data_IF_617927805792
#
_entry.id   IF_617927805792
#
_cell.length_a   1.000
_cell.length_b   1.000
_cell.length_c   1.000
_cell.angle_alpha   90.00
_cell.angle_beta   90.00
_cell.angle_gamma   90.00
#
_symmetry.space_group_name_H-M   'P 1'
#
loop_
_entity.id
_entity.type
_entity.pdbx_description
1 polymer ?
#
# COMPACT_ATOMS: atom_id res chain seq x y z
N UNK A 1 3.22 -14.78 21.80
CA UNK A 1 4.23 -15.34 20.27
C UNK A 1 3.66 -15.49 18.89
N UNK A 2 5.20 -15.43 18.41
CA UNK A 2 4.95 -15.12 16.67
C UNK A 2 4.55 -16.44 16.02
N UNK A 3 3.66 -16.56 14.95
CA UNK A 3 3.68 -17.27 14.18
C UNK A 3 4.01 -16.79 12.87
N UNK A 4 5.16 -18.06 12.36
CA UNK A 4 5.68 -17.49 11.08
C UNK A 4 4.63 -18.31 9.67
N UNK A 5 4.78 -17.26 8.74
CA UNK A 5 4.11 -17.51 7.32
C UNK A 5 4.99 -16.82 6.04
N UNK A 6 4.75 -17.83 5.15
CA UNK A 6 5.76 -17.23 3.96
C UNK A 6 4.30 -16.76 2.50
N UNK A 7 5.10 -16.14 2.10
CA UNK A 7 4.38 -15.33 1.39
C UNK A 7 5.05 -14.51 0.01
N UNK A 8 3.83 -15.30 -1.28
CA UNK A 8 4.94 -14.39 -2.65
C UNK A 8 4.52 -12.80 -2.39
N UNK A 9 5.53 -12.08 -2.10
CA UNK A 9 4.91 -10.52 -1.96
C UNK A 9 6.07 -9.75 -3.30
N UNK A 10 4.71 -9.26 -4.58
CA UNK A 10 5.73 -8.67 -5.37
C UNK A 10 6.89 -9.72 -6.46
N UNK A 11 6.27 -10.91 -6.36
CA UNK A 11 7.31 -11.48 -6.67
C UNK A 11 8.42 -12.21 -6.21
N UNK A 12 8.20 -11.71 -4.66
CA UNK A 12 9.18 -11.97 -3.58
C UNK A 12 9.21 -13.05 -2.74
N UNK A 13 9.48 -14.31 -2.43
CA UNK A 13 9.17 -14.87 -1.37
C UNK A 13 9.21 -14.22 0.37
N UNK A 14 9.00 -14.04 0.79
CA UNK A 14 9.00 -13.11 2.19
C UNK A 14 8.71 -14.07 3.43
N UNK A 15 9.02 -14.09 4.60
CA UNK A 15 8.92 -14.45 5.70
C UNK A 15 8.54 -13.54 6.44
N UNK A 16 7.35 -13.65 6.93
CA UNK A 16 6.93 -13.11 8.20
C UNK A 16 6.43 -13.17 9.43
N UNK A 17 6.51 -12.64 10.45
CA UNK A 17 5.93 -13.26 11.70
C UNK A 17 5.08 -12.16 12.01
N UNK A 18 3.65 -12.84 12.78
CA UNK A 18 2.66 -12.15 12.96
C UNK A 18 2.31 -12.74 14.72
N UNK A 19 2.24 -11.26 15.55
CA UNK A 19 2.26 -11.98 17.17
C UNK A 19 0.42 -12.11 17.02
N UNK A 20 0.69 -13.67 17.95
CA UNK A 20 -1.02 -13.78 17.63
C UNK A 20 -1.88 -12.76 18.81
N UNK A 21 -1.09 -12.13 19.68
CA UNK A 21 -1.95 -11.05 20.30
C UNK A 21 -2.33 -10.33 19.30
N UNK A 22 -2.16 -10.25 18.43
CA UNK A 22 -2.64 -8.96 16.96
C UNK A 22 -3.40 -9.57 16.06
N UNK A 23 -3.49 -10.91 15.91
CA UNK A 23 -4.26 -11.59 15.00
C UNK A 23 -5.64 -11.67 16.31
N UNK A 24 -5.63 -11.49 17.25
CA UNK A 24 -6.91 -11.73 18.04
C UNK A 24 -7.56 -10.48 18.19
N UNK A 25 -6.52 -9.49 18.37
CA UNK A 25 -7.00 -8.16 19.20
C UNK A 25 -7.15 -7.08 18.00
N UNK A 26 -6.77 -7.33 17.07
CA UNK A 26 -6.55 -5.97 15.56
C UNK A 26 -7.44 -7.16 14.49
N UNK A 27 -6.58 -8.22 13.88
CA UNK A 27 -6.87 -8.39 12.61
C UNK A 27 -8.10 -9.36 12.51
N UNK A 28 -8.24 -10.07 13.32
CA UNK A 28 -9.53 -10.76 13.18
C UNK A 28 -11.03 -9.92 14.08
N UNK A 29 -10.91 -9.13 14.89
CA UNK A 29 -11.90 -7.92 14.54
C UNK A 29 -12.09 -6.93 13.49
N UNK A 30 -11.26 -6.43 13.19
CA UNK A 30 -11.02 -5.54 11.77
C UNK A 30 -11.68 -6.50 10.32
N UNK A 31 -11.59 -8.10 10.16
CA UNK A 31 -12.01 -8.42 8.76
C UNK A 31 -13.32 -8.92 9.63
N UNK A 32 -13.50 -9.33 10.66
CA UNK A 32 -15.43 -8.96 11.29
C UNK A 32 -16.03 -7.41 11.12
N UNK A 33 -15.81 -6.84 10.79
CA UNK A 33 -16.44 -5.71 10.98
C UNK A 33 -16.36 -5.12 9.45
N UNK A 34 -15.37 -5.38 8.66
CA UNK A 34 -15.05 -5.63 7.35
C UNK A 34 -16.19 -6.33 6.51
N UNK A 35 -16.74 -7.17 6.97
CA UNK A 35 -17.14 -8.21 6.65
C UNK A 35 -18.82 -8.14 7.24
N UNK A 36 -18.91 -7.32 8.05
CA UNK A 36 -19.97 -6.31 8.17
C UNK A 36 -20.86 -5.68 7.45
N UNK A 37 -19.87 -4.38 7.46
CA UNK A 37 -19.51 -3.66 6.46
C UNK A 37 -19.96 -3.67 5.31
N UNK A 38 -19.64 -4.99 4.36
CA UNK A 38 -19.44 -5.69 3.00
C UNK A 38 -21.11 -5.91 3.26
N UNK A 39 -21.71 -7.03 3.89
CA UNK A 39 -23.14 -7.04 4.03
C UNK A 39 -24.09 -6.20 4.19
N UNK A 40 -24.13 -4.94 5.05
CA UNK A 40 -24.87 -3.87 5.32
C UNK A 40 -25.36 -3.14 3.47
N UNK A 41 -23.65 -3.21 3.12
CA UNK A 41 -23.69 -2.19 2.07
C UNK A 41 -24.21 -2.71 1.06
N UNK A 42 -24.22 -4.38 1.16
CA UNK A 42 -24.83 -5.58 0.03
C UNK A 42 -24.50 -5.10 -1.49
N UNK A 43 -22.91 -4.60 -1.65
CA UNK A 43 -22.18 -4.28 -2.81
C UNK A 43 -20.51 -4.80 -2.17
N UNK A 44 -19.93 -4.60 -3.26
CA UNK A 44 -18.37 -4.81 -3.10
C UNK A 44 -17.99 -2.94 -2.32
N UNK A 45 -16.93 -3.45 -1.66
CA UNK A 45 -16.42 -2.52 -1.05
C UNK A 45 -15.17 -2.16 -1.08
N UNK A 46 -14.39 -0.76 -0.60
CA UNK A 46 -13.34 -0.16 -1.04
C UNK A 46 -12.83 -0.19 0.18
N UNK A 47 -12.08 -0.92 0.49
CA UNK A 47 -10.78 -0.72 1.84
C UNK A 47 -9.56 0.19 1.76
N UNK A 48 -9.23 1.27 2.21
CA UNK A 48 -7.95 1.68 2.04
C UNK A 48 -6.68 1.15 2.78
N UNK A 49 -5.73 1.01 2.87
CA UNK A 49 -4.56 0.48 3.55
C UNK A 49 -3.42 1.37 3.10
N UNK A 50 -3.20 2.86 4.14
CA UNK A 50 -1.94 3.65 3.76
C UNK A 50 -1.21 3.23 4.67
N UNK A 51 0.34 3.86 4.36
CA UNK A 51 1.05 3.40 5.42
C UNK A 51 2.52 3.95 4.51
N UNK A 52 3.57 4.65 5.28
CA UNK A 52 4.85 4.98 4.79
C UNK A 52 5.42 3.43 3.54
N UNK A 53 6.55 4.01 2.66
CA UNK A 53 7.22 2.78 2.18
C UNK A 53 7.91 1.98 2.98
N UNK A 54 7.94 0.50 3.13
CA UNK A 54 8.36 -0.61 3.31
C UNK A 54 8.12 -0.51 5.36
N UNK A 55 6.79 -0.33 5.23
CA UNK A 55 6.14 -0.19 6.28
C UNK A 55 5.76 -1.58 7.16
N UNK A 56 5.12 -2.44 5.45
CA UNK A 56 4.92 -3.55 5.37
C UNK A 56 3.51 -4.01 4.98
N UNK A 57 3.01 -3.14 4.78
CA UNK A 57 1.71 -2.84 3.79
C UNK A 57 1.19 -4.28 2.94
N UNK A 58 2.00 -4.85 2.19
CA UNK A 58 1.60 -5.63 1.39
C UNK A 58 2.27 -6.91 1.94
N UNK A 59 2.67 -7.32 3.07
CA UNK A 59 2.32 -8.16 3.65
C UNK A 59 1.40 -8.75 5.01
N UNK A 60 1.35 -7.56 5.57
CA UNK A 60 0.13 -7.61 6.07
C UNK A 60 -1.57 -7.47 5.21
N UNK A 61 -1.31 -7.13 3.96
CA UNK A 61 -2.84 -7.38 2.95
C UNK A 61 -2.54 -8.85 2.65
N UNK A 62 -1.31 -9.72 2.26
CA UNK A 62 -1.80 -10.85 2.23
C UNK A 62 -1.68 -12.01 3.25
N UNK A 63 -1.38 -11.65 4.85
CA UNK A 63 -1.77 -12.18 5.72
C UNK A 63 -3.47 -12.05 5.71
N UNK A 64 -4.03 -10.86 5.88
CA UNK A 64 -5.34 -10.44 5.40
C UNK A 64 -5.80 -11.28 4.99
N UNK A 65 -5.63 -11.78 3.99
CA UNK A 65 -6.49 -12.42 2.78
C UNK A 65 -6.20 -13.79 3.11
N UNK A 66 -5.07 -14.06 3.81
CA UNK A 66 -5.05 -15.71 4.47
C UNK A 66 -6.46 -15.71 5.58
N UNK A 67 -5.94 -15.31 6.41
CA UNK A 67 -7.02 -15.19 7.53
C UNK A 67 -8.39 -14.92 7.43
N UNK A 68 -8.57 -13.99 6.20
CA UNK A 68 -10.14 -14.00 5.58
C UNK A 68 -10.72 -15.60 5.29
N UNK A 69 -9.56 -16.15 4.40
CA UNK A 69 -10.36 -17.60 3.92
C UNK A 69 -9.90 -18.90 4.57
N UNK A 70 -9.22 -18.47 6.00
CA UNK A 70 -9.10 -19.63 6.86
C UNK A 70 -9.96 -19.71 8.22
N UNK A 71 -10.86 -18.63 8.37
CA UNK A 71 -11.00 -18.77 9.82
C UNK A 71 -12.72 -18.39 9.23
N UNK A 72 -13.97 -19.68 9.73
CA UNK A 72 -15.15 -19.27 9.19
C UNK A 72 -15.97 -18.08 9.44
N UNK A 73 -16.63 -17.97 8.90
CA UNK A 73 -17.73 -16.50 8.74
C UNK A 73 -17.01 -15.71 8.40
N UNK A 74 -16.12 -15.27 8.06
CA UNK A 74 -15.41 -13.92 7.37
C UNK A 74 -15.65 -14.18 6.11
N UNK A 75 -16.23 -12.77 5.04
CA UNK A 75 -16.13 -12.71 3.60
C UNK A 75 -15.01 -12.65 3.24
N UNK A 76 -14.28 -13.54 2.55
CA UNK A 76 -12.71 -13.53 1.52
C UNK A 76 -12.47 -12.53 1.47
N UNK A 77 -11.11 -11.26 1.47
CA UNK A 77 -10.77 -10.46 0.88
C UNK A 77 -9.63 -10.44 -0.62
N UNK A 78 -9.80 -9.15 -1.10
CA UNK A 78 -8.28 -9.47 -2.23
C UNK A 78 -7.67 -8.30 -1.92
N UNK A 79 -6.45 -8.27 -2.03
CA UNK A 79 -5.63 -7.04 -1.85
C UNK A 79 -4.83 -6.81 -3.17
N UNK A 80 -5.18 -5.27 -3.52
CA UNK A 80 -4.63 -4.42 -4.90
C UNK A 80 -3.66 -3.78 -4.47
N UNK A 81 -2.37 -3.66 -4.97
CA UNK A 81 -1.23 -2.40 -4.83
C UNK A 81 -2.55 -1.12 -5.63
N UNK A 82 -1.31 0.11 -5.26
CA UNK A 82 -1.75 1.53 -5.90
C UNK A 82 -0.52 1.20 -7.32
N UNK A 83 0.23 0.82 -6.88
CA UNK A 83 1.57 0.67 -7.58
C UNK A 83 1.59 0.89 -9.30
N UNK A 84 0.36 -0.17 -9.77
CA UNK A 84 0.19 -0.21 -11.02
C UNK A 84 -0.61 1.43 -11.64
N UNK A 85 -1.04 1.92 -11.04
CA UNK A 85 -0.91 3.47 -11.29
C UNK A 85 0.14 4.37 -11.53
N UNK A 86 1.24 3.99 -11.54
CA UNK A 86 2.31 4.69 -11.93
C UNK A 86 2.14 5.37 -13.11
N UNK A 87 2.57 6.31 -13.88
CA UNK A 87 2.92 6.78 -15.00
C UNK A 87 3.71 5.87 -15.61
N UNK A 88 3.71 5.51 -17.01
CA UNK A 88 4.57 4.97 -17.90
C UNK A 88 6.34 5.76 -18.11
N UNK A 89 6.95 4.82 -17.80
CA UNK A 89 8.29 5.56 -17.79
C UNK A 89 8.76 6.39 -18.62
N UNK A 90 7.94 6.41 -19.95
CA UNK A 90 8.43 7.33 -21.80
C UNK A 90 7.55 9.03 -20.69
N UNK A 91 6.93 8.78 -19.81
CA UNK A 91 5.45 10.03 -19.38
C UNK A 91 6.48 10.65 -17.98
N UNK A 92 7.28 9.89 -17.30
CA UNK A 92 7.83 10.08 -16.53
C UNK A 92 9.08 10.85 -16.45
N UNK A 93 10.05 10.14 -18.12
CA UNK A 93 11.12 10.90 -18.08
C UNK A 93 10.73 12.84 -19.03
N UNK A 94 9.78 12.63 -19.71
CA UNK A 94 9.11 13.56 -20.45
C UNK A 94 8.36 15.07 -19.63
N UNK A 95 8.37 14.34 -18.17
CA UNK A 95 7.20 15.86 -17.72
C UNK A 95 7.68 15.72 -16.34
N UNK A 96 7.59 16.88 -16.17
CA UNK A 96 8.51 17.65 -14.47
C UNK A 96 7.09 17.91 -13.94
N UNK A 97 7.72 18.06 -12.86
CA UNK A 97 6.76 18.91 -11.64
C UNK A 97 7.59 19.97 -10.76
N UNK A 98 7.00 21.48 -10.33
CA UNK A 98 7.50 22.22 -10.14
C UNK A 98 7.41 22.02 -8.16
N UNK A 99 8.77 21.81 -7.51
CA UNK A 99 8.39 21.29 -6.49
C UNK A 99 9.95 21.71 -5.16
N UNK A 100 9.52 22.59 -3.99
CA UNK A 100 10.20 23.50 -3.53
C UNK A 100 11.20 24.16 -4.20
N UNK A 101 10.77 25.26 -5.18
CA UNK A 101 10.97 26.13 -5.54
C UNK A 101 11.93 26.28 -7.26
N UNK A 102 12.31 24.06 -7.43
CA UNK A 102 12.70 24.12 -8.76
C UNK A 102 11.94 23.09 -9.46
N UNK A 103 12.37 23.06 -10.85
CA UNK A 103 11.88 22.22 -11.83
C UNK A 103 12.44 20.77 -11.82
N UNK A 104 11.77 19.61 -11.18
CA UNK A 104 12.28 18.22 -11.34
C UNK A 104 11.52 17.59 -11.91
N UNK A 105 12.49 16.56 -13.16
CA UNK A 105 11.76 15.78 -13.86
C UNK A 105 11.09 14.29 -12.82
N UNK A 106 9.39 14.08 -13.48
CA UNK A 106 8.93 12.86 -12.64
C UNK A 106 9.84 11.96 -12.50
N UNK A 107 10.68 11.58 -13.55
CA UNK A 107 11.45 10.11 -13.22
C UNK A 107 12.25 10.13 -12.02
N UNK A 108 13.14 11.66 -11.83
CA UNK A 108 13.90 11.88 -10.35
C UNK A 108 12.97 11.64 -9.07
N UNK A 109 11.52 11.53 -9.13
CA UNK A 109 11.03 11.65 -7.77
C UNK A 109 9.90 9.92 -8.07
N UNK A 110 10.04 9.39 -8.49
CA UNK A 110 9.42 7.93 -8.85
C UNK A 110 9.31 7.50 -7.67
N UNK A 111 7.92 7.37 -7.48
CA UNK A 111 7.42 6.84 -6.01
C UNK A 111 6.73 7.98 -5.29
N UNK A 112 7.08 9.02 -5.57
CA UNK A 112 6.26 10.56 -5.07
C UNK A 112 4.83 10.56 -5.75
N UNK A 113 3.77 11.02 -5.00
CA UNK A 113 2.48 10.81 -4.95
C UNK A 113 2.34 11.67 -6.47
N UNK A 114 2.86 12.78 -7.27
CA UNK A 114 2.92 13.47 -8.54
C UNK A 114 3.26 12.69 -9.47
N UNK A 115 3.17 11.64 -9.60
CA UNK A 115 4.05 10.02 -10.45
C UNK A 115 3.12 9.05 -10.34
N UNK A 116 1.76 9.08 -10.07
CA UNK A 116 0.85 8.35 -10.03
C UNK A 116 -0.05 8.69 -11.21
N UNK A 117 -1.32 8.55 -11.94
CA UNK A 117 -2.07 8.24 -12.86
C UNK A 117 -3.62 8.53 -11.67
N UNK A 118 -3.83 9.53 -10.56
CA UNK A 118 -4.87 9.35 -9.89
C UNK A 118 -6.24 9.73 -9.95
N UNK A 119 -6.25 10.30 -11.68
CA UNK A 119 -7.45 10.18 -12.32
C UNK A 119 -7.97 8.87 -13.25
N UNK A 120 -7.28 7.88 -12.96
CA UNK A 120 -7.08 6.73 -13.43
C UNK A 120 -7.70 5.63 -12.07
N UNK A 121 -6.92 5.91 -11.46
CA UNK A 121 -7.66 5.22 -9.68
C UNK A 121 -8.90 4.99 -9.26
N UNK A 122 -8.81 6.57 -9.73
CA UNK A 122 -10.50 7.09 -9.09
C UNK A 122 -11.71 6.53 -10.09
N UNK A 123 -11.11 6.57 -11.61
CA UNK A 123 -12.09 5.81 -11.99
C UNK A 123 -12.39 4.65 -12.01
N UNK A 124 -11.31 3.53 -11.41
CA UNK A 124 -11.02 2.00 -11.29
C UNK A 124 -11.97 1.98 -9.85
N UNK A 125 -11.73 3.14 -8.93
CA UNK A 125 -12.84 2.71 -7.74
C UNK A 125 -13.87 3.20 -7.66
N UNK A 126 -14.38 4.20 -8.88
CA UNK A 126 -15.99 4.45 -9.33
C UNK A 126 -16.37 3.53 -9.69
N UNK A 127 -16.06 2.54 -10.37
CA UNK A 127 -16.26 1.53 -11.49
C UNK A 127 -16.46 0.00 -10.79
N UNK A 128 -15.70 0.57 -9.47
CA UNK A 128 -15.71 -1.14 -8.73
C UNK A 128 -16.38 -2.09 -8.23
N UNK A 129 -17.48 -1.84 -8.73
CA UNK A 129 -19.23 -2.63 -8.60
C UNK A 129 -19.34 -3.14 -9.65
N UNK A 130 -18.75 -2.80 -10.80
CA UNK A 130 -19.14 -2.97 -11.76
C UNK A 130 -18.95 -4.71 -12.39
N UNK A 131 -19.05 -5.20 -13.55
CA UNK A 131 -18.46 -6.33 -14.20
C UNK A 131 -17.32 -6.28 -14.72
N UNK A 132 -16.57 -7.38 -14.52
CA UNK A 132 -15.46 -7.73 -15.09
C UNK A 132 -14.25 -6.56 -15.03
N UNK A 133 -14.27 -6.62 -14.02
CA UNK A 133 -13.25 -5.60 -13.40
C UNK A 133 -11.46 -5.92 -13.12
N UNK A 134 -10.69 -5.37 -13.71
CA UNK A 134 -9.24 -5.93 -13.99
C UNK A 134 -8.49 -4.86 -13.09
N UNK A 135 -7.18 -5.24 -12.66
CA UNK A 135 -6.73 -3.76 -11.92
C UNK A 135 -4.92 -3.97 -12.44
N UNK A 136 -4.32 -2.67 -12.64
CA UNK A 136 -2.89 -3.08 -13.30
C UNK A 136 -2.67 -3.05 -12.10
N UNK A 137 -0.88 -4.05 -12.83
CA UNK A 137 -0.14 -4.32 -11.42
C UNK A 137 1.15 -3.91 -12.09
N UNK A 138 2.04 -2.88 -11.28
CA UNK A 138 3.46 -2.54 -11.45
C UNK A 138 4.55 -4.23 -11.71
N UNK A 139 5.13 -4.35 -12.83
CA UNK A 139 6.06 -5.28 -12.97
C UNK A 139 7.64 -4.34 -12.89
N UNK A 140 7.87 -5.15 -11.73
CA UNK A 140 9.20 -4.52 -11.23
C UNK A 140 10.15 -5.13 -12.58
N UNK A 141 10.22 -5.59 -13.70
CA UNK A 141 11.07 -6.48 -14.65
C UNK A 141 11.65 -5.56 -14.95
N UNK A 142 10.26 -5.03 -15.96
CA UNK A 142 10.54 -4.18 -17.42
C UNK A 142 9.85 -2.25 -16.65
N UNK A 143 9.84 -2.16 -15.17
CA UNK A 143 9.71 -1.28 -14.39
C UNK A 143 8.30 -0.29 -15.47
N UNK A 144 7.52 -0.99 -15.50
CA UNK A 144 6.24 -0.14 -15.66
C UNK A 144 5.15 -0.76 -15.12
N UNK A 145 4.13 -0.14 -15.43
CA UNK A 145 2.64 -0.77 -15.17
C UNK A 145 1.98 -1.77 -16.21
N UNK A 146 1.14 -2.73 -16.32
CA UNK A 146 0.74 -3.81 -16.61
C UNK A 146 -0.87 -3.64 -16.51
N UNK A 147 -1.77 -3.31 -17.92
CA UNK A 147 -3.07 -3.31 -17.55
C UNK A 147 -3.49 -4.48 -17.22
N UNK A 148 -4.75 -4.41 -17.04
CA UNK A 148 -5.80 -5.55 -16.83
C UNK A 148 -5.20 -6.84 -16.28
N UNK A 149 -3.97 -6.68 -15.35
CA UNK A 149 -3.23 -7.75 -14.80
C UNK A 149 -3.69 -8.73 -14.08
N UNK A 150 -4.82 -8.26 -13.35
CA UNK A 150 -5.44 -8.60 -11.69
C UNK A 150 -6.41 -8.32 -12.07
N UNK A 151 -8.00 -9.89 -11.86
CA UNK A 151 -8.55 -9.88 -12.28
C UNK A 151 -9.83 -9.56 -10.48
N UNK A 152 -10.94 -8.58 -10.21
CA UNK A 152 -11.28 -8.17 -9.01
C UNK A 152 -12.34 -9.37 -8.70
N UNK A 153 -12.69 -10.37 -7.72
CA UNK A 153 -13.14 -11.28 -7.79
C UNK A 153 -14.23 -11.03 -6.51
N UNK A 154 -13.23 -10.83 -5.41
CA UNK A 154 -13.85 -10.65 -4.05
C UNK A 154 -14.86 -9.47 -3.77
N UNK A 155 -15.82 -9.91 -2.56
CA UNK A 155 -16.12 -8.28 -2.36
C UNK A 155 -15.85 -7.36 -1.23
N UNK A 156 -14.46 -7.69 -1.05
CA UNK A 156 -13.84 -7.06 0.30
C UNK A 156 -12.75 -6.37 -0.33
N UNK A 157 -12.30 -5.66 -1.26
CA UNK A 157 -10.75 -4.98 -1.99
C UNK A 157 -10.31 -3.83 -0.73
N UNK A 158 -8.52 -4.93 -0.62
CA UNK A 158 -7.94 -3.99 -0.08
C UNK A 158 -7.28 -3.28 -1.06
N UNK A 159 -7.09 -1.80 -0.96
CA UNK A 159 -6.20 -0.82 -1.94
C UNK A 159 -5.03 -0.92 -0.38
N UNK A 160 -3.97 -1.52 -1.29
CA UNK A 160 -3.06 -0.55 -0.31
C UNK A 160 -1.94 0.20 -1.27
N UNK A 161 -1.67 1.39 -0.56
CA UNK A 161 -0.84 2.27 -1.19
C UNK A 161 0.40 3.24 0.00
N UNK A 162 0.64 4.03 -0.16
CA UNK A 162 1.82 5.12 0.22
C UNK A 162 1.15 6.25 0.81
N UNK A 163 -0.41 6.60 -0.54
CA UNK A 163 -0.66 7.49 -1.01
C UNK A 163 -2.31 7.66 -0.52
N UNK A 164 -2.90 6.59 -0.17
CA UNK A 164 -4.13 6.84 -0.46
C UNK A 164 -4.92 7.65 0.46
N UNK A 165 -4.24 7.73 1.36
CA UNK A 165 -4.80 8.65 2.69
C UNK A 165 -4.13 10.33 2.87
N UNK A 166 -2.92 10.03 1.64
CA UNK A 166 -2.79 11.82 1.67
C UNK A 166 -3.90 13.05 1.13
N UNK A 167 -3.60 14.11 2.57
CA UNK A 167 -4.70 15.04 2.46
C UNK A 167 -4.14 16.20 1.71
N UNK A 168 -3.85 15.78 0.35
CA UNK A 168 -3.42 16.73 -0.86
C UNK A 168 -4.51 16.34 -2.16
N UNK A 169 -4.51 17.32 -3.02
CA UNK A 169 -4.87 17.48 -4.38
C UNK A 169 -3.85 16.54 -5.26
N UNK A 170 -4.39 15.95 -6.09
CA UNK A 170 -5.99 15.69 -6.18
C UNK A 170 -6.21 13.48 -5.37
N UNK A 171 -5.06 13.50 -4.82
CA UNK A 171 -5.47 12.50 -3.63
C UNK A 171 -6.57 12.53 -2.47
N UNK A 172 -6.88 13.50 -1.90
CA UNK A 172 -7.97 13.52 -0.75
C UNK A 172 -9.42 13.62 -1.47
N UNK A 173 -9.07 13.57 -2.87
CA UNK A 173 -10.68 13.34 -3.85
C UNK A 173 -11.18 12.01 -3.87
N UNK A 174 -9.83 11.09 -3.20
CA UNK A 174 -10.58 9.30 -3.25
C UNK A 174 -11.39 8.85 -2.12
N UNK A 175 -12.61 8.44 -2.29
CA UNK A 175 -13.14 7.78 -1.37
C UNK A 175 -13.16 6.50 -1.18
N UNK A 176 -13.37 5.73 0.12
CA UNK A 176 -13.45 4.73 0.36
C UNK A 176 -14.48 4.10 1.30
N UNK A 177 -14.53 2.84 1.91
CA UNK A 177 -15.89 2.39 2.59
C UNK A 177 -15.66 1.89 3.82
N UNK A 178 -13.88 1.94 4.37
CA UNK A 178 -13.03 1.92 5.26
C UNK A 178 -12.00 2.53 4.99
N UNK A 179 -10.85 2.89 5.98
CA UNK A 179 -9.74 3.30 5.83
C UNK A 179 -8.84 2.84 7.19
N UNK A 180 -7.47 2.68 6.72
CA UNK A 180 -6.14 1.97 7.64
C UNK A 180 -5.13 2.79 7.60
N UNK A 181 -4.36 3.53 8.42
CA UNK A 181 -3.49 4.00 8.40
C UNK A 181 -2.74 3.32 9.33
N UNK A 182 -1.12 2.36 8.68
CA UNK A 182 -0.57 1.83 9.56
C UNK A 182 0.92 3.03 9.63
N UNK A 183 1.06 3.39 10.92
CA UNK A 183 2.31 4.37 11.05
C UNK A 183 3.62 3.64 11.44
N UNK A 184 4.60 4.01 10.66
CA UNK A 184 5.96 3.41 10.50
C UNK A 184 6.72 4.53 10.19
N UNK A 185 7.84 4.75 10.73
CA UNK A 185 8.92 5.85 10.73
C UNK A 185 10.33 5.55 11.29
N UNK A 186 10.45 4.51 11.81
CA UNK A 186 12.02 4.19 12.56
C UNK A 186 13.18 4.01 11.82
N UNK A 187 14.26 4.01 12.17
CA UNK A 187 15.06 3.47 11.74
C UNK A 187 15.55 2.03 10.66
N UNK A 188 14.70 1.04 11.46
CA UNK A 188 14.69 -0.07 10.77
C UNK A 188 13.97 -0.24 9.38
N UNK A 189 12.62 0.47 9.06
CA UNK A 189 12.57 0.95 7.85
C UNK A 189 13.44 1.54 7.00
N UNK A 190 14.06 2.46 6.86
CA UNK A 190 15.21 3.00 6.51
C UNK A 190 16.19 1.91 5.78
N UNK A 191 16.25 1.09 6.79
CA UNK A 191 17.53 0.04 6.40
C UNK A 191 16.62 -0.98 5.83
N UNK A 192 15.69 -1.81 5.50
CA UNK A 192 14.21 -2.16 4.85
C UNK A 192 14.89 -1.30 4.07
N UNK A 193 14.60 -0.68 3.59
CA UNK A 193 14.49 0.07 1.82
C UNK A 193 15.93 0.06 1.53
N UNK A 194 17.10 0.28 2.23
CA UNK A 194 18.36 -0.13 1.01
C UNK A 194 18.87 -1.15 1.16
N UNK A 195 18.43 -2.24 2.37
CA UNK A 195 18.57 -3.99 1.71
C UNK A 195 17.73 -3.70 0.52
N UNK A 196 16.38 -3.46 0.35
CA UNK A 196 15.75 -3.91 -0.89
C UNK A 196 16.19 -3.51 -2.17
N UNK A 197 16.83 -1.99 -1.91
CA UNK A 197 17.26 -1.38 -2.72
C UNK A 197 18.70 -2.35 -3.79
N UNK A 198 19.68 -2.70 -2.37
CA UNK A 198 20.64 -3.58 -2.81
C UNK A 198 20.37 -4.65 -3.37
N UNK A 199 19.06 -5.61 -3.05
CA UNK A 199 18.85 -6.64 -3.76
C UNK A 199 18.04 -6.56 -5.14
N UNK A 200 18.19 -5.38 -5.64
CA UNK A 200 17.71 -4.77 -6.80
C UNK A 200 18.92 -4.57 -7.81
N UNK A 201 19.89 -4.34 -7.14
CA UNK A 201 21.46 -4.67 -7.76
C UNK A 201 22.29 -3.60 -7.67
N UNK A 202 21.76 -2.31 -6.76
CA UNK A 202 22.21 -1.45 -6.31
C UNK A 202 23.55 -1.17 -5.29
N UNK A 203 24.66 -0.76 -5.17
CA UNK A 203 25.38 -0.74 -4.61
C UNK A 203 24.92 -0.06 -2.86
N UNK A 204 25.82 -0.25 -1.85
CA UNK A 204 25.05 0.40 -0.49
C UNK A 204 24.89 1.99 -0.51
N UNK A 205 26.20 2.53 -0.95
CA UNK A 205 25.87 3.72 -1.06
C UNK A 205 25.14 4.45 -2.17
N UNK A 206 24.88 3.80 -3.21
CA UNK A 206 24.07 4.35 -4.07
C UNK A 206 22.70 4.33 -3.56
N UNK A 207 22.54 2.73 -2.78
CA UNK A 207 21.00 2.69 -2.41
C UNK A 207 21.02 3.63 -0.91
N UNK A 208 21.97 4.34 -0.49
CA UNK A 208 21.73 4.98 0.82
C UNK A 208 21.23 6.37 0.36
N UNK A 209 22.00 7.01 -0.82
CA UNK A 209 22.17 8.19 -1.17
C UNK A 209 20.43 8.14 -2.13
N UNK A 210 20.28 7.31 -2.47
CA UNK A 210 18.52 7.03 -3.09
C UNK A 210 17.25 7.26 -2.11
N UNK A 211 18.06 6.60 -0.54
CA UNK A 211 17.01 6.50 0.63
C UNK A 211 17.17 7.96 1.02
N UNK A 212 17.73 8.36 0.96
CA UNK A 212 18.07 10.17 1.64
C UNK A 212 17.53 11.16 0.68
N UNK A 213 17.53 10.64 -0.72
CA UNK A 213 16.96 12.14 -1.64
C UNK A 213 15.67 11.70 -2.00
N UNK A 214 15.00 10.33 -2.34
CA UNK A 214 13.88 10.09 -2.18
C UNK A 214 12.93 9.62 -1.66
N UNK A 215 13.23 8.19 -0.79
CA UNK A 215 12.37 7.56 -0.43
C UNK A 215 12.07 8.51 1.07
N UNK A 216 13.12 8.90 2.10
CA UNK A 216 12.68 9.60 3.22
C UNK A 216 11.77 10.97 3.44
N UNK A 217 12.19 11.95 2.11
CA UNK A 217 11.26 12.69 1.99
C UNK A 217 9.71 12.04 1.45
N UNK A 218 9.27 11.19 0.91
CA UNK A 218 8.05 10.15 0.81
C UNK A 218 7.83 10.03 2.58
N UNK A 219 8.49 9.45 2.75
CA UNK A 219 8.02 8.71 4.22
C UNK A 219 7.64 9.69 5.63
N UNK A 220 8.47 10.99 5.17
CA UNK A 220 8.27 12.16 6.04
C UNK A 220 6.65 12.63 5.74
N UNK A 221 6.36 13.05 4.28
CA UNK A 221 5.40 13.18 3.54
C UNK A 221 3.86 12.64 4.08
N UNK A 222 4.43 11.47 3.86
CA UNK A 222 3.07 10.26 4.06
C UNK A 222 2.69 10.03 5.50
N UNK A 223 3.62 10.30 6.52
CA UNK A 223 3.61 10.20 8.06
C UNK A 223 2.86 11.47 8.14
N UNK A 224 3.16 13.10 7.67
CA UNK A 224 2.74 14.05 8.43
C UNK A 224 1.73 14.97 7.38
N UNK A 225 1.25 14.55 6.20
CA UNK A 225 0.15 14.85 5.50
C UNK A 225 -0.56 13.95 5.20
N UNK A 226 -0.41 12.42 5.45
CA UNK A 226 -1.72 11.79 5.42
C UNK A 226 -2.97 12.17 6.57
N UNK A 227 -4.34 12.32 6.46
CA UNK A 227 -5.35 12.23 6.80
C UNK A 227 -5.35 11.22 8.05
N UNK A 228 -6.10 11.02 9.00
CA UNK A 228 -6.31 9.53 10.00
C UNK A 228 -6.74 8.47 9.46
N UNK A 229 -7.19 7.49 9.43
CA UNK A 229 -7.57 6.09 9.19
C UNK A 229 -9.23 6.29 9.97
N UNK A 230 -9.92 5.39 9.82
CA UNK A 230 -10.71 4.75 10.45
C UNK A 230 -9.66 4.20 11.64
N UNK A 231 -9.27 2.78 11.33
CA UNK A 231 -8.33 2.53 11.88
C UNK A 231 -6.90 3.38 11.95
N UNK A 232 -6.17 3.21 13.04
CA UNK A 232 -4.46 3.88 13.14
C UNK A 232 -3.66 3.22 13.69
N UNK A 233 -2.47 2.56 13.25
CA UNK A 233 -2.04 1.80 13.76
C UNK A 233 -0.90 1.81 13.91
N UNK A 234 0.59 1.69 14.83
CA UNK A 234 1.39 1.50 15.17
C UNK A 234 2.39 -0.11 15.96
N UNK A 235 3.42 0.47 15.79
CA UNK A 235 4.74 -0.54 16.23
C UNK A 235 5.06 -0.32 17.40
N UNK A 236 4.75 -1.03 18.49
CA UNK A 236 5.23 -0.22 19.77
C UNK A 236 7.00 -0.64 19.94
N UNK A 237 7.64 -0.91 20.91
CA UNK A 237 8.86 -1.02 21.29
C UNK A 237 8.96 -2.46 20.98
N UNK A 238 8.19 -2.73 21.37
CA UNK A 238 8.19 -4.37 21.31
C UNK A 238 7.84 -5.29 20.31
N UNK A 239 7.66 -4.43 19.11
CA UNK A 239 7.01 -4.69 17.74
C UNK A 239 6.26 -5.78 17.53
N UNK A 240 4.69 -5.31 18.87
CA UNK A 240 3.53 -5.30 18.87
C UNK A 240 2.62 -4.49 18.03
N UNK A 241 1.45 -4.90 17.84
CA UNK A 241 0.85 -3.60 16.92
C UNK A 241 -0.34 -3.06 17.64
N UNK A 242 -0.24 -1.85 18.11
CA UNK A 242 -1.42 -0.96 19.06
C UNK A 242 -2.32 -0.17 17.67
N UNK A 243 -3.43 0.17 18.22
CA UNK A 243 -4.23 1.32 17.66
C UNK A 243 -4.14 2.20 18.38
N UNK A 244 -3.75 3.34 17.35
CA UNK A 244 -3.29 4.63 18.10
C UNK A 244 -4.49 5.96 17.67
#
# INVERSE_FOLDING_TARGET
>A
MKERYEFCVNGLNIQAEFARSDTRSIFIPLLKQLTRLQAEKNRRIAVFLAAPPAAGKSTLCCYLEHLSRTIPGLTPVQAVGIDGFHYYQDVLDSHTVYRNGEIIPLAKIKGAPETYDVKKLRGLLESLNGENQFWPLYDRRIHNPVENAVEIREKIIILEGNWLLLDEAPWNSLSCDYSIFLRAGDESQLERIVQRKMMGGFSEEHARQIVRSNDWPNIIRCMNQSRRGDLNLAYNQNGILEEI
#
